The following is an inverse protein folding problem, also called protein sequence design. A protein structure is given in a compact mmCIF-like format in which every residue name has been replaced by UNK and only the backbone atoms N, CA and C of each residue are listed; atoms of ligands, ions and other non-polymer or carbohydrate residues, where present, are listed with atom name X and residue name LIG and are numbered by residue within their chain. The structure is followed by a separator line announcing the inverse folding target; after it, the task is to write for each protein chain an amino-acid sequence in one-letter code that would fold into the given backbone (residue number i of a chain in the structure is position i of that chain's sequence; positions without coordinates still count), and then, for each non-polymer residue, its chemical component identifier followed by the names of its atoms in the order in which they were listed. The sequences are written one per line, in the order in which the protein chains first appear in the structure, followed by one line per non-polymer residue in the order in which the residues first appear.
data_IF_692165684422
#
_entry.id   IF_692165684422
#
_cell.length_a   1.000
_cell.length_b   1.000
_cell.length_c   1.000
_cell.angle_alpha   90.00
_cell.angle_beta   90.00
_cell.angle_gamma   90.00
#
_symmetry.space_group_name_H-M   'P 1'
#
loop_
_entity.id
_entity.type
_entity.pdbx_description
1 polymer ?
#
# COMPACT_ATOMS: atom_id res chain seq x y z
N UNK A 1 -18.26 12.07 32.12
CA UNK A 1 -19.66 10.92 32.55
C UNK A 1 -19.69 10.11 31.30
N UNK A 2 -19.42 10.54 30.33
CA UNK A 2 -19.47 9.65 28.89
C UNK A 2 -18.72 8.08 29.30
N UNK A 3 -17.11 8.63 29.45
CA UNK A 3 -16.45 7.60 30.02
C UNK A 3 -16.70 6.50 30.92
N UNK A 4 -17.26 7.05 31.60
CA UNK A 4 -17.96 6.24 32.66
C UNK A 4 -18.75 5.17 32.42
N UNK A 5 -20.07 5.76 31.37
CA UNK A 5 -21.13 4.51 31.13
C UNK A 5 -20.48 4.23 30.21
N UNK A 6 -19.44 4.16 29.04
CA UNK A 6 -19.57 3.69 28.72
C UNK A 6 -18.12 2.10 28.96
N UNK A 7 -17.56 2.46 30.37
CA UNK A 7 -16.93 1.25 30.60
C UNK A 7 -17.73 0.54 31.79
N UNK A 8 -19.20 1.19 31.89
CA UNK A 8 -20.04 0.23 32.62
C UNK A 8 -20.83 -0.76 31.91
N UNK A 9 -21.36 -0.42 30.41
CA UNK A 9 -21.93 -0.56 29.78
C UNK A 9 -21.63 -1.46 28.33
N UNK A 10 -20.31 -0.89 28.11
CA UNK A 10 -19.37 -1.43 26.95
C UNK A 10 -18.25 -2.32 27.02
N UNK A 11 -17.73 -2.48 28.30
CA UNK A 11 -16.68 -2.84 28.57
C UNK A 11 -16.05 -3.97 27.15
N UNK A 12 -16.56 -4.99 27.15
CA UNK A 12 -16.23 -5.90 26.21
C UNK A 12 -15.93 -4.97 24.65
N UNK A 13 -16.64 -3.81 24.27
CA UNK A 13 -16.35 -2.99 23.10
C UNK A 13 -15.62 -2.42 22.99
N UNK A 14 -15.10 -1.68 23.99
CA UNK A 14 -14.36 -0.76 23.82
C UNK A 14 -12.86 -0.86 23.53
N UNK A 15 -12.13 -0.44 22.46
CA UNK A 15 -11.15 -1.03 21.98
C UNK A 15 -10.14 -0.61 23.50
N UNK A 16 -8.51 -1.48 23.63
CA UNK A 16 -7.68 -1.26 24.84
C UNK A 16 -6.89 -0.08 24.34
N UNK A 17 -6.21 1.07 25.13
CA UNK A 17 -5.85 1.82 25.28
C UNK A 17 -4.55 1.75 24.36
N UNK A 18 -3.79 0.50 23.84
CA UNK A 18 -1.97 0.79 23.16
C UNK A 18 -3.21 0.22 21.61
N UNK A 19 -4.07 -0.23 21.45
CA UNK A 19 -5.13 -0.20 20.02
C UNK A 19 -5.06 1.32 19.43
N UNK A 20 -6.07 2.24 20.53
CA UNK A 20 -6.00 3.26 20.21
C UNK A 20 -4.82 4.42 19.70
N UNK A 21 -3.89 4.10 21.01
CA UNK A 21 -2.83 4.98 20.59
C UNK A 21 -1.82 4.27 19.52
N UNK A 22 -1.60 2.99 19.11
CA UNK A 22 -1.19 2.58 18.04
C UNK A 22 -2.25 2.87 16.33
N UNK A 23 -3.24 3.39 16.78
CA UNK A 23 -4.20 3.80 15.35
C UNK A 23 -3.83 5.47 15.63
N UNK A 24 -3.52 5.87 16.52
CA UNK A 24 -3.42 7.49 16.55
C UNK A 24 -2.12 7.47 16.26
N UNK A 25 -1.24 7.01 16.17
CA UNK A 25 0.27 6.72 15.40
C UNK A 25 0.17 6.78 14.42
N UNK A 26 -0.61 5.68 13.47
CA UNK A 26 -0.62 5.00 12.52
C UNK A 26 -0.90 6.10 11.46
N UNK A 27 -2.28 6.69 12.03
CA UNK A 27 -2.60 8.10 11.18
C UNK A 27 -1.66 9.14 11.19
N UNK A 28 -1.17 9.51 11.91
CA UNK A 28 -0.21 10.26 12.22
C UNK A 28 1.16 10.43 11.37
N UNK A 29 1.07 9.33 11.76
CA UNK A 29 2.22 8.90 10.46
C UNK A 29 2.33 9.53 8.65
N UNK A 30 1.03 8.77 8.31
CA UNK A 30 0.70 8.79 7.25
C UNK A 30 1.32 8.35 6.09
N UNK A 31 1.32 7.01 6.17
CA UNK A 31 2.65 6.40 5.67
C UNK A 31 1.71 6.06 4.17
N UNK A 32 0.60 6.23 4.16
CA UNK A 32 0.58 5.61 2.20
C UNK A 32 -0.17 6.89 1.92
N UNK A 33 0.32 8.04 2.46
CA UNK A 33 0.38 9.35 1.57
C UNK A 33 1.78 9.55 0.85
N UNK A 34 2.65 8.92 2.07
CA UNK A 34 3.90 9.51 1.85
C UNK A 34 4.53 8.29 0.55
N UNK A 35 3.97 7.25 0.49
CA UNK A 35 4.24 6.32 -0.29
C UNK A 35 3.87 6.43 -1.41
N UNK A 36 2.74 7.16 -1.77
CA UNK A 36 1.43 7.26 -2.85
C UNK A 36 2.43 8.85 -3.54
N UNK A 37 3.07 9.36 -3.02
CA UNK A 37 3.96 10.87 -3.97
C UNK A 37 5.74 9.96 -4.08
N UNK A 38 5.90 8.77 -3.16
CA UNK A 38 7.10 8.61 -3.26
C UNK A 38 6.95 7.37 -4.55
N UNK A 39 5.93 6.98 -4.79
CA UNK A 39 5.87 6.32 -6.47
C UNK A 39 5.92 6.99 -7.62
N UNK A 40 4.49 8.16 -7.36
CA UNK A 40 4.68 8.31 -8.61
C UNK A 40 5.71 9.76 -8.69
N UNK A 41 6.98 10.34 -7.85
CA UNK A 41 7.49 10.66 -7.92
C UNK A 41 9.01 9.40 -9.27
N UNK A 42 9.54 8.49 -7.80
CA UNK A 42 10.11 7.21 -8.55
C UNK A 42 9.61 7.02 -9.95
N UNK A 43 8.13 6.91 -9.92
CA UNK A 43 8.01 5.99 -11.70
C UNK A 43 8.47 7.04 -12.67
N UNK A 44 7.96 8.37 -11.87
CA UNK A 44 8.50 9.59 -13.25
C UNK A 44 9.87 9.80 -13.70
N UNK A 45 10.57 9.73 -12.58
CA UNK A 45 11.78 10.05 -12.73
C UNK A 45 12.56 8.09 -13.00
N UNK A 46 12.19 7.13 -12.87
CA UNK A 46 12.42 6.31 -13.82
C UNK A 46 12.03 6.08 -15.09
N UNK A 47 10.76 6.50 -15.45
CA UNK A 47 10.67 6.52 -16.46
C UNK A 47 11.24 7.47 -17.58
N UNK A 48 11.91 8.74 -17.06
CA UNK A 48 12.64 9.87 -18.10
C UNK A 48 13.71 9.51 -17.89
N UNK A 49 14.70 8.18 -17.05
CA UNK A 49 16.07 8.06 -17.02
C UNK A 49 15.58 6.81 -17.69
N UNK A 50 14.88 5.80 -18.03
CA UNK A 50 14.75 4.68 -18.99
C UNK A 50 14.74 5.39 -20.39
N UNK A 51 14.11 6.57 -20.61
CA UNK A 51 14.17 6.81 -21.86
C UNK A 51 15.85 7.44 -21.84
N UNK A 52 16.21 8.11 -21.39
CA UNK A 52 18.07 8.50 -21.34
C UNK A 52 18.79 7.18 -21.73
N UNK A 53 18.56 6.26 -21.14
CA UNK A 53 19.48 4.64 -20.83
C UNK A 53 19.20 4.32 -22.55
N UNK A 54 18.14 4.38 -22.75
CA UNK A 54 17.57 3.65 -24.32
C UNK A 54 18.38 4.53 -25.24
N UNK A 55 18.52 5.98 -25.39
CA UNK A 55 19.00 6.76 -26.00
C UNK A 55 20.38 6.89 -26.16
N UNK A 56 21.08 6.80 -24.92
CA UNK A 56 22.65 6.68 -24.47
C UNK A 56 23.37 6.09 -24.65
N UNK A 57 24.11 5.33 -25.92
CA UNK A 57 24.67 4.48 -25.36
C UNK A 57 26.28 4.59 -24.21
N UNK A 58 26.19 5.78 -23.71
CA UNK A 58 27.25 5.70 -22.90
C UNK A 58 26.37 5.46 -21.22
N UNK A 59 25.45 5.20 -21.09
CA UNK A 59 24.66 5.04 -20.10
C UNK A 59 24.92 3.83 -19.77
N UNK A 60 25.47 2.98 -18.53
CA UNK A 60 25.12 1.38 -18.31
C UNK A 60 24.05 1.03 -17.73
N UNK A 61 23.15 0.43 -18.30
CA UNK A 61 21.54 -0.02 -18.13
C UNK A 61 21.75 -0.60 -16.89
N UNK A 62 22.66 -2.07 -16.65
CA UNK A 62 22.47 -2.70 -15.64
C UNK A 62 22.52 -1.73 -14.23
N UNK A 63 23.68 -1.00 -14.10
CA UNK A 63 23.89 0.18 -13.13
C UNK A 63 22.46 0.67 -12.58
N UNK A 64 21.86 1.41 -13.39
CA UNK A 64 21.45 1.99 -13.34
C UNK A 64 20.13 2.00 -12.97
N UNK A 65 19.64 0.73 -13.72
CA UNK A 65 18.49 0.07 -13.00
C UNK A 65 18.95 -0.62 -11.86
N UNK A 66 20.01 -1.18 -11.21
CA UNK A 66 19.70 -1.83 -9.95
C UNK A 66 19.73 -0.83 -9.06
N UNK A 67 20.61 0.38 -9.12
CA UNK A 67 20.61 1.57 -7.95
C UNK A 67 18.76 1.88 -7.97
N UNK A 68 17.99 2.42 -8.95
CA UNK A 68 16.71 2.50 -8.97
C UNK A 68 15.54 1.07 -8.60
N UNK A 69 15.89 -0.22 -8.73
CA UNK A 69 15.85 -1.11 -7.74
C UNK A 69 16.43 -0.66 -5.92
N UNK A 70 16.98 -0.99 -5.83
CA UNK A 70 17.27 -0.88 -4.69
C UNK A 70 16.12 0.21 -3.71
N UNK A 71 16.22 1.59 -4.45
CA UNK A 71 15.27 2.36 -4.08
C UNK A 71 13.91 2.24 -4.34
N UNK A 72 13.50 1.55 -4.88
CA UNK A 72 12.37 0.76 -5.34
C UNK A 72 11.53 -0.02 -3.93
N UNK A 73 12.86 -1.06 -3.93
CA UNK A 73 12.91 -2.19 -2.74
C UNK A 73 12.62 -1.64 -1.45
N UNK A 74 13.19 -0.53 -1.34
CA UNK A 74 13.24 0.29 0.28
C UNK A 74 11.94 0.95 0.29
N UNK A 75 10.71 1.72 -0.68
CA UNK A 75 9.65 2.00 -0.59
C UNK A 75 8.56 0.99 -0.56
N UNK A 76 9.12 0.43 -1.16
CA UNK A 76 8.16 -0.87 -1.33
C UNK A 76 8.29 -1.96 0.09
N UNK A 77 8.90 -1.97 1.06
CA UNK A 77 9.25 -2.51 2.15
C UNK A 77 8.47 -1.58 2.96
N UNK A 78 8.26 -0.06 2.85
CA UNK A 78 7.77 0.74 3.50
C UNK A 78 6.37 0.73 3.12
N UNK A 79 5.81 0.03 2.20
CA UNK A 79 4.33 0.22 1.62
C UNK A 79 3.86 -1.29 2.47
N UNK A 80 4.40 -2.23 2.09
CA UNK A 80 4.73 -3.66 2.87
C UNK A 80 4.18 -3.56 4.39
N UNK A 81 5.09 -3.07 5.42
CA UNK A 81 5.06 -2.53 6.30
C UNK A 81 3.94 -1.54 6.84
N UNK A 82 3.26 -0.65 5.80
CA UNK A 82 2.12 0.18 6.06
C UNK A 82 0.76 -0.68 6.29
N UNK A 83 0.83 -2.08 5.12
CA UNK A 83 -0.26 -2.54 5.15
C UNK A 83 0.00 -4.02 6.22
N UNK A 84 0.93 -4.27 7.14
CA UNK A 84 1.01 -5.10 8.20
C UNK A 84 0.64 -4.41 9.17
N UNK A 85 0.92 -2.95 9.72
CA UNK A 85 0.65 -2.44 10.56
C UNK A 85 -0.87 -2.25 10.78
N UNK A 86 -1.11 -1.78 9.33
CA UNK A 86 -3.08 -1.79 9.28
C UNK A 86 -3.63 -2.83 9.78
N UNK A 87 -3.26 -3.79 9.11
CA UNK A 87 -3.93 -5.78 9.82
C UNK A 87 -3.36 -5.35 11.09
N UNK A 88 -2.64 -5.03 11.58
CA UNK A 88 -2.36 -5.42 13.27
C UNK A 88 -3.81 -5.17 14.15
N UNK A 89 -3.51 -3.58 13.58
CA UNK A 89 -4.68 -2.60 13.98
C UNK A 89 -6.21 -3.29 13.88
N UNK A 90 -6.51 -3.30 12.80
CA UNK A 90 -7.82 -3.80 11.72
C UNK A 90 -8.12 -5.03 12.85
N UNK A 91 -7.41 -6.01 12.65
CA UNK A 91 -7.60 -7.71 12.96
C UNK A 91 -7.65 -8.24 11.92
N UNK A 92 -8.24 -7.68 10.50
CA UNK A 92 -8.71 -8.38 9.25
C UNK A 92 -7.63 -8.03 8.32
N UNK A 93 -7.70 -8.93 6.51
CA UNK A 93 -6.73 -8.77 5.93
C UNK A 93 -6.90 -7.03 5.71
N UNK A 94 -5.70 -6.55 4.68
CA UNK A 94 -6.27 -5.06 4.65
C UNK A 94 -6.46 -5.39 2.76
N UNK A 95 -7.25 -5.75 2.78
CA UNK A 95 -8.45 -5.70 1.17
C UNK A 95 -9.86 -6.04 1.34
N UNK A 96 -10.06 -5.07 2.27
CA UNK A 96 -11.62 -5.74 2.88
C UNK A 96 -12.41 -4.40 2.65
N UNK A 97 -12.58 -2.64 2.24
CA UNK A 97 -12.55 -2.48 1.51
C UNK A 97 -12.28 -1.91 0.66
N UNK A 98 -13.26 -0.81 -0.15
CA UNK A 98 -12.05 0.06 -1.64
C UNK A 98 -11.14 0.66 -1.10
N UNK A 99 -10.80 1.57 -0.18
CA UNK A 99 -9.49 1.78 0.33
C UNK A 99 -8.67 0.75 0.05
N UNK A 100 -8.44 -0.10 1.03
CA UNK A 100 -7.38 -1.27 1.37
C UNK A 100 -7.39 -1.79 -0.11
N UNK A 101 -8.22 -2.08 -1.13
CA UNK A 101 -8.19 -2.72 -2.09
C UNK A 101 -7.61 -1.93 -3.08
N UNK A 102 -7.66 -0.49 -3.15
CA UNK A 102 -6.73 0.01 -3.93
C UNK A 102 -5.14 0.35 -3.46
N UNK A 103 -4.81 0.01 -1.98
CA UNK A 103 -3.72 0.37 -1.34
C UNK A 103 -2.78 -1.56 -1.81
N UNK A 104 -3.77 -2.81 -1.79
CA UNK A 104 -3.45 -3.99 -2.30
C UNK A 104 -3.04 -4.18 -3.74
N UNK A 105 -3.74 -3.73 -4.68
CA UNK A 105 -3.54 -3.52 -6.15
C UNK A 105 -2.41 -3.27 -6.52
N UNK A 106 -2.42 -1.84 -5.65
CA UNK A 106 -0.82 -1.08 -5.56
C UNK A 106 0.22 -1.81 -5.47
N UNK A 107 0.27 -2.42 -4.21
CA UNK A 107 0.85 -3.41 -4.00
C UNK A 107 1.47 -4.72 -4.63
N UNK A 108 0.55 -5.43 -5.28
CA UNK A 108 0.68 -6.10 -6.41
C UNK A 108 0.97 -6.03 -7.39
N UNK A 109 0.95 -4.90 -8.09
CA UNK A 109 1.70 -4.06 -9.63
C UNK A 109 2.88 -4.08 -9.14
N UNK A 110 3.38 -3.29 -8.00
CA UNK A 110 4.71 -3.01 -7.60
C UNK A 110 5.76 -4.67 -7.38
N UNK A 111 4.84 -5.48 -6.74
CA UNK A 111 5.33 -6.81 -6.38
C UNK A 111 5.95 -7.64 -7.78
N UNK A 112 4.14 -7.49 -9.06
CA UNK A 112 4.51 -8.35 -9.98
C UNK A 112 5.67 -7.55 -10.65
N UNK A 113 5.50 -6.52 -10.37
CA UNK A 113 7.04 -5.44 -11.43
C UNK A 113 8.45 -5.87 -11.15
N UNK A 114 8.52 -5.80 -9.51
CA UNK A 114 9.41 -6.44 -8.74
C UNK A 114 10.16 -8.09 -9.51
N UNK A 115 9.12 -8.56 -9.33
CA UNK A 115 9.15 -10.07 -9.92
C UNK A 115 9.62 -10.52 -11.17
N UNK A 116 9.07 -9.57 -12.69
CA UNK A 116 8.75 -10.28 -13.57
C UNK A 116 9.87 -8.85 -14.30
N UNK A 117 9.77 -7.71 -13.93
CA UNK A 117 10.57 -6.65 -14.92
C UNK A 117 12.03 -6.41 -14.17
N UNK A 118 12.47 -6.98 -13.40
CA UNK A 118 13.37 -5.96 -12.05
C UNK A 118 14.98 -6.25 -13.15
N UNK A 119 14.86 -6.46 -14.71
CA UNK A 119 15.64 -6.10 -15.64
C UNK A 119 15.72 -5.28 -16.74
N UNK A 120 14.19 -4.56 -16.79
CA UNK A 120 14.00 -3.50 -17.32
C UNK A 120 13.37 -2.30 -16.57
N UNK A 121 14.19 -1.15 -17.11
CA UNK A 121 13.90 -0.38 -16.16
C UNK A 121 12.56 0.93 -16.78
N UNK A 122 12.38 0.70 -18.21
CA UNK A 122 11.09 1.21 -18.88
C UNK A 122 9.83 0.04 -18.02
N UNK A 123 10.13 -1.00 -17.97
CA UNK A 123 8.77 -1.94 -17.86
C UNK A 123 8.43 -2.02 -16.14
N UNK A 124 9.42 -1.53 -15.32
CA UNK A 124 9.27 -1.73 -13.49
C UNK A 124 9.36 -0.24 -13.55
N UNK A 125 9.41 0.79 -14.13
CA UNK A 125 8.75 2.52 -13.96
C UNK A 125 6.75 2.41 -14.82
N UNK A 126 6.91 1.30 -15.33
CA UNK A 126 5.08 1.50 -15.62
C UNK A 126 5.15 0.55 -14.90
N UNK A 127 5.09 -0.03 -13.97
CA UNK A 127 4.65 -0.81 -12.69
C UNK A 127 4.42 0.06 -11.82
N UNK A 128 5.65 0.80 -11.56
CA UNK A 128 5.68 1.91 -10.00
C UNK A 128 4.48 2.89 -10.55
N UNK A 129 4.48 3.90 -11.56
CA UNK A 129 3.78 4.63 -12.09
C UNK A 129 2.08 4.08 -12.27
N UNK A 130 1.92 3.31 -12.34
CA UNK A 130 0.84 1.97 -12.50
C UNK A 130 0.28 2.30 -10.65
N UNK A 131 1.06 1.81 -9.90
CA UNK A 131 1.01 1.33 -8.30
C UNK A 131 0.85 2.94 -7.86
N UNK A 132 1.40 3.98 -8.15
CA UNK A 132 1.32 5.11 -8.12
C UNK A 132 -0.12 5.94 -8.51
N UNK A 133 -0.99 5.61 -9.29
CA UNK A 133 -2.15 5.92 -9.91
C UNK A 133 -3.26 5.44 -8.72
N UNK A 134 -2.97 3.85 -8.50
CA UNK A 134 -4.16 3.67 -7.60
C UNK A 134 -4.19 3.58 -6.40
N UNK A 135 -2.63 4.27 -5.45
CA UNK A 135 -2.70 5.15 -4.75
C UNK A 135 -3.20 6.06 -4.71
N UNK A 136 -2.98 6.82 -5.63
CA UNK A 136 -3.62 8.69 -5.46
C UNK A 136 -4.78 8.50 -5.78
N UNK A 137 -5.22 8.03 -6.21
CA UNK A 137 -7.14 7.38 -6.87
C UNK A 137 -7.51 7.41 -5.38
N UNK A 138 -7.24 6.39 -4.51
CA UNK A 138 -7.15 6.40 -3.52
C UNK A 138 -7.72 7.27 -2.48
N UNK A 139 -6.83 8.60 -2.76
CA UNK A 139 -6.63 9.69 -2.08
C UNK A 139 -7.60 10.72 -2.60
N UNK A 140 -8.12 11.14 -4.07
CA UNK A 140 -8.42 11.51 -4.45
C UNK A 140 -10.48 11.60 -4.44
N UNK A 141 -10.63 10.22 -4.23
CA UNK A 141 -12.45 9.36 -4.81
C UNK A 141 -12.85 10.51 -3.14
N UNK A 142 -12.41 10.64 -1.96
CA UNK A 142 -12.73 11.30 -0.98
C UNK A 142 -13.36 10.05 -0.51
N UNK A 143 -12.75 8.78 -0.70
CA UNK A 143 -12.89 7.30 0.13
C UNK A 143 -12.07 7.10 1.63
N UNK A 144 -13.31 6.78 2.82
CA UNK A 144 -12.94 7.39 3.87
C UNK A 144 -11.15 6.21 4.31
N UNK A 145 -10.20 6.43 4.82
CA UNK A 145 -9.16 5.90 4.73
C UNK A 145 -9.51 4.99 6.22
N UNK A 146 -10.03 5.05 7.18
CA UNK A 146 -10.54 5.24 8.72
C UNK A 146 -10.66 3.62 8.48
N UNK A 147 -10.37 3.01 9.72
CA UNK A 147 -10.46 1.45 9.66
C UNK A 147 -11.50 1.13 10.28
N UNK A 148 -12.71 0.20 9.54
CA UNK A 148 -14.44 -0.08 9.64
C UNK A 148 -14.32 -1.32 10.47
N UNK A 149 -14.77 -2.15 10.91
CA UNK A 149 -15.29 -2.90 10.96
C UNK A 149 -15.67 -3.97 10.02
N UNK A 150 -15.04 -5.33 9.87
CA UNK A 150 -15.34 -6.38 8.88
C UNK A 150 -16.46 -6.45 9.36
N UNK A 151 -17.65 -6.62 8.09
CA UNK A 151 -18.82 -7.29 7.84
C UNK A 151 -19.29 -8.92 8.31
N UNK A 152 -20.07 -8.95 9.00
CA UNK A 152 -19.70 -10.37 9.62
C UNK A 152 -19.64 -11.57 8.50
N UNK A 153 -20.03 -11.62 7.04
CA UNK A 153 -19.91 -12.31 6.09
C UNK A 153 -18.35 -12.51 5.10
N UNK A 154 -17.40 -11.22 5.73
CA UNK A 154 -16.29 -11.42 5.28
C UNK A 154 -14.77 -11.79 6.00
N UNK A 155 -15.88 -12.56 7.41
CA UNK A 155 -15.10 -13.39 8.11
C UNK A 155 -14.36 -14.49 7.76
N UNK A 156 -15.16 -14.87 6.28
CA UNK A 156 -14.52 -17.00 6.50
C UNK A 156 -13.09 -16.85 5.57
N UNK A 157 -12.36 -17.79 6.41
CA UNK A 157 -11.24 -17.71 5.81
C UNK A 157 -10.77 -17.92 4.06
N UNK A 158 -12.09 -19.02 3.61
CA UNK A 158 -11.76 -18.95 2.28
C UNK A 158 -12.36 -17.80 1.16
N UNK A 159 -13.19 -17.14 1.97
CA UNK A 159 -13.40 -15.46 1.26
C UNK A 159 -12.70 -15.39 1.08
N UNK A 160 -11.90 -14.44 1.93
CA UNK A 160 -10.20 -14.03 2.30
C UNK A 160 -9.15 -14.41 1.27
N UNK A 161 -9.24 -15.57 1.13
CA UNK A 161 -8.07 -16.11 0.24
C UNK A 161 -8.62 -15.61 -1.14
N UNK A 162 -9.82 -16.10 -1.38
CA UNK A 162 -10.61 -15.35 -2.83
C UNK A 162 -10.89 -14.10 -3.12
N UNK A 163 -10.95 -13.48 -2.28
CA UNK A 163 -11.17 -11.87 -2.55
C UNK A 163 -9.55 -11.16 -3.02
N UNK A 164 -8.45 -11.85 -2.14
CA UNK A 164 -7.32 -11.35 -2.34
C UNK A 164 -6.74 -12.27 -3.52
N UNK A 165 -6.77 -12.88 -4.00
CA UNK A 165 -6.67 -13.59 -5.57
C UNK A 165 -7.12 -12.46 -6.50
N UNK A 166 -8.59 -12.50 -6.34
CA UNK A 166 -9.21 -11.69 -7.51
C UNK A 166 -8.29 -10.43 -7.34
N UNK A 167 -8.68 -9.62 -6.02
CA UNK A 167 -8.17 -8.21 -6.37
C UNK A 167 -7.00 -8.09 -6.57
N UNK A 168 -5.73 -8.83 -6.51
CA UNK A 168 -4.58 -8.98 -7.11
C UNK A 168 -4.44 -9.54 -8.79
N UNK A 169 -5.60 -9.64 -9.01
CA UNK A 169 -5.73 -10.35 -10.50
C UNK A 169 -5.83 -8.94 -11.60
N UNK A 170 -6.53 -7.88 -11.01
CA UNK A 170 -7.25 -6.34 -11.31
C UNK A 170 -5.53 -5.18 -11.59
#
# INVERSE_FOLDING_TARGET
MMTIYQQKAGSEVIPSESKINNEIFFNKLDIFFKVTLAYMLLGLVMLVVAFFVVFNPKIQPKKTTTIFFGILALVFAVHTFGMGFRWMISGHAPWSDTYESLLYISWSAVFAGVIFFRKSLLALSAAVIVAGIFMFTAHLTGIDPQITNLVPVLKSYWLTIHVSILTASY
#
